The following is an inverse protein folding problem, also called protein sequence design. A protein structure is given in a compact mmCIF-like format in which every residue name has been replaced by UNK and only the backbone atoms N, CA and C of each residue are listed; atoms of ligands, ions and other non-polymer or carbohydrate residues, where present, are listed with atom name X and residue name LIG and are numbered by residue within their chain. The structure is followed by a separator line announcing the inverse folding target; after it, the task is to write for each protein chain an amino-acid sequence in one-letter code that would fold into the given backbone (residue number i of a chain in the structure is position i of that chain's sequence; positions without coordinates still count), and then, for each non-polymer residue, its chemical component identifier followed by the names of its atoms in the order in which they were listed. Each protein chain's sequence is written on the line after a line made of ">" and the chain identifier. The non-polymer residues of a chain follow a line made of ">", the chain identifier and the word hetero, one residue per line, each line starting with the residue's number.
data_IF_284077491723
#
_entry.id   IF_284077491723
#
_cell.length_a   1.000
_cell.length_b   1.000
_cell.length_c   1.000
_cell.angle_alpha   90.00
_cell.angle_beta   90.00
_cell.angle_gamma   90.00
#
_symmetry.space_group_name_H-M   'P 1'
#
loop_
_entity.id
_entity.type
_entity.pdbx_description
1 polymer ?
#
# COMPACT_ATOMS: atom_id res chain seq x y z
N UNK A 1 -14.05 -21.45 18.03
CA UNK A 1 -13.42 -20.38 17.46
C UNK A 1 -12.32 -20.74 16.61
N UNK A 2 -12.74 -20.82 15.11
CA UNK A 2 -11.96 -21.20 14.38
C UNK A 2 -10.39 -20.51 14.53
N UNK A 3 -9.12 -21.31 15.38
CA UNK A 3 -8.05 -20.47 14.54
C UNK A 3 -7.00 -20.77 13.37
N UNK A 4 -6.62 -19.83 13.13
CA UNK A 4 -6.13 -19.68 11.77
C UNK A 4 -4.22 -20.65 11.97
N UNK A 5 -4.05 -21.71 11.42
CA UNK A 5 -2.85 -22.47 11.89
C UNK A 5 -1.76 -22.17 10.64
N UNK A 6 -0.42 -22.51 10.51
CA UNK A 6 0.38 -22.50 10.50
C UNK A 6 0.71 -23.54 9.29
N UNK A 7 0.87 -23.49 7.91
CA UNK A 7 0.89 -24.35 6.91
C UNK A 7 0.41 -23.78 5.27
N UNK A 8 0.16 -24.37 4.51
CA UNK A 8 0.22 -24.29 3.26
C UNK A 8 -1.63 -24.21 2.83
N UNK A 9 -2.11 -22.86 2.26
CA UNK A 9 -4.00 -22.75 2.01
C UNK A 9 -3.41 -22.27 0.96
N UNK A 10 -4.70 -23.16 0.01
CA UNK A 10 -5.00 -22.61 -1.44
C UNK A 10 -6.02 -22.05 -1.49
N UNK A 11 -6.19 -20.47 -2.55
CA UNK A 11 -7.00 -19.39 -2.83
C UNK A 11 -7.51 -19.51 -4.21
N UNK A 12 -8.59 -19.82 -4.51
CA UNK A 12 -9.45 -20.43 -5.60
C UNK A 12 -10.74 -19.34 -5.81
N UNK A 13 -10.02 -18.62 -7.46
CA UNK A 13 -10.31 -17.36 -7.61
C UNK A 13 -11.06 -17.14 -8.83
N UNK A 14 -12.42 -17.09 -9.17
CA UNK A 14 -13.09 -17.38 -10.39
C UNK A 14 -12.74 -15.84 -11.33
N UNK A 15 -12.54 -16.29 -12.58
CA UNK A 15 -11.99 -15.07 -13.73
C UNK A 15 -12.83 -15.63 -14.78
N UNK A 16 -12.67 -14.46 -15.75
CA UNK A 16 -13.58 -14.53 -16.95
C UNK A 16 -12.10 -14.37 -17.97
N UNK A 17 -11.53 -14.88 -18.86
CA UNK A 17 -10.32 -14.69 -19.74
C UNK A 17 -11.06 -14.70 -21.55
N UNK A 18 -10.52 -13.72 -22.41
CA UNK A 18 -11.17 -13.73 -23.55
C UNK A 18 -12.36 -12.13 -23.29
N UNK A 19 -12.86 -12.18 -24.52
CA UNK A 19 -13.63 -10.66 -24.68
C UNK A 19 -14.72 -11.33 -25.83
N UNK A 20 -15.98 -10.29 -25.51
CA UNK A 20 -17.13 -10.86 -26.11
C UNK A 20 -17.28 -12.63 -26.40
N UNK A 21 -17.61 -13.32 -27.54
CA UNK A 21 -17.91 -14.67 -27.73
C UNK A 21 -16.58 -15.61 -27.06
N UNK A 22 -15.53 -14.87 -27.31
CA UNK A 22 -14.34 -16.54 -27.25
C UNK A 22 -14.25 -16.29 -25.64
N UNK A 23 -14.98 -15.37 -24.81
CA UNK A 23 -14.68 -15.56 -22.97
C UNK A 23 -14.81 -16.78 -22.43
N UNK A 24 -14.05 -17.50 -21.72
CA UNK A 24 -14.04 -18.64 -20.73
C UNK A 24 -14.28 -18.48 -19.30
N UNK A 25 -15.01 -19.16 -18.60
CA UNK A 25 -14.68 -18.88 -17.25
C UNK A 25 -13.58 -19.63 -16.65
N UNK A 26 -12.72 -19.50 -16.00
CA UNK A 26 -10.87 -19.80 -15.56
C UNK A 26 -11.59 -19.72 -14.03
N UNK A 27 -10.75 -20.89 -13.56
CA UNK A 27 -10.64 -20.66 -11.81
C UNK A 27 -8.88 -21.06 -11.85
N UNK A 28 -8.47 -19.94 -11.51
CA UNK A 28 -7.35 -19.32 -10.72
C UNK A 28 -6.99 -20.28 -9.20
N UNK A 29 -6.16 -20.96 -8.98
CA UNK A 29 -5.62 -21.85 -7.76
C UNK A 29 -4.30 -21.07 -7.73
N UNK A 30 -4.36 -20.45 -6.53
CA UNK A 30 -3.08 -19.10 -5.81
C UNK A 30 -2.93 -20.75 -4.70
N UNK A 31 -1.89 -20.94 -4.50
CA UNK A 31 -1.01 -22.00 -3.37
C UNK A 31 0.17 -20.72 -2.72
N UNK A 32 -0.37 -20.88 -1.15
CA UNK A 32 0.66 -19.90 -0.42
C UNK A 32 1.14 -20.33 1.14
N UNK A 33 2.49 -20.35 1.18
CA UNK A 33 2.61 -20.84 2.23
C UNK A 33 1.80 -19.41 3.34
N UNK A 34 1.39 -20.02 4.56
CA UNK A 34 1.52 -19.00 5.72
C UNK A 34 1.60 -19.14 7.59
N UNK A 35 2.20 -18.00 7.39
CA UNK A 35 3.17 -17.67 8.82
C UNK A 35 2.16 -16.69 9.84
N UNK A 36 2.32 -17.26 10.95
CA UNK A 36 1.52 -16.12 12.03
C UNK A 36 2.21 -15.15 12.59
N UNK A 37 2.49 -13.92 12.21
CA UNK A 37 3.26 -13.15 12.77
C UNK A 37 2.27 -12.05 13.98
N UNK A 38 1.58 -12.47 15.17
CA UNK A 38 0.75 -12.30 15.94
C UNK A 38 -0.42 -12.00 15.24
N UNK A 39 -1.59 -10.89 15.33
CA UNK A 39 -2.57 -10.77 14.59
C UNK A 39 -2.75 -10.80 13.21
N UNK A 40 -1.43 -10.80 12.68
CA UNK A 40 -1.41 -10.80 11.60
C UNK A 40 -1.06 -12.06 10.99
N UNK A 41 -1.15 -12.08 9.61
CA UNK A 41 -1.09 -13.56 8.96
C UNK A 41 0.18 -12.71 7.82
N UNK A 42 1.40 -13.80 7.61
CA UNK A 42 2.43 -13.03 6.72
C UNK A 42 1.79 -14.75 5.54
N UNK A 43 2.03 -14.53 3.89
CA UNK A 43 1.51 -15.48 2.61
C UNK A 43 2.70 -14.83 2.06
N UNK A 44 3.27 -16.24 2.04
CA UNK A 44 4.31 -16.26 0.94
C UNK A 44 3.50 -17.36 -0.41
N UNK A 45 3.53 -15.99 -1.75
CA UNK A 45 3.24 -17.06 -2.77
C UNK A 45 3.91 -18.15 -3.30
N UNK A 46 3.42 -19.45 -3.27
CA UNK A 46 4.06 -20.49 -4.02
C UNK A 46 3.90 -20.21 -5.47
N UNK A 47 4.66 -21.37 -6.23
CA UNK A 47 4.34 -21.63 -7.73
C UNK A 47 3.45 -23.15 -7.72
N UNK A 48 3.37 -24.19 -8.86
CA UNK A 48 3.04 -25.10 -8.84
C UNK A 48 3.94 -26.03 -8.46
N UNK A 49 5.44 -26.04 -8.30
CA UNK A 49 5.83 -26.88 -7.75
C UNK A 49 6.20 -26.82 -6.20
N UNK A 50 4.87 -26.14 -5.23
CA UNK A 50 5.06 -25.23 -3.86
C UNK A 50 6.58 -24.66 -3.50
N UNK A 51 7.26 -24.36 -4.76
CA UNK A 51 8.32 -23.70 -4.22
C UNK A 51 7.54 -21.76 -3.76
N UNK A 52 8.72 -21.06 -3.13
CA UNK A 52 8.83 -19.85 -2.22
C UNK A 52 8.92 -19.02 -4.18
N UNK A 53 8.23 -18.44 -4.69
CA UNK A 53 7.85 -17.69 -5.62
C UNK A 53 8.65 -15.97 -5.28
N UNK A 54 8.94 -15.82 -3.93
CA UNK A 54 9.77 -14.68 -3.43
C UNK A 54 8.52 -13.59 -3.01
N UNK A 55 7.43 -13.22 -4.15
CA UNK A 55 5.77 -12.36 -3.43
C UNK A 55 5.36 -13.29 -1.74
N UNK A 56 5.29 -11.75 -1.43
CA UNK A 56 4.71 -11.83 0.16
C UNK A 56 3.76 -10.93 -0.18
N UNK A 57 2.76 -11.04 1.25
CA UNK A 57 1.65 -10.68 1.50
C UNK A 57 1.06 -10.67 2.32
N UNK A 58 0.61 -9.57 3.28
CA UNK A 58 0.57 -9.29 4.56
C UNK A 58 -1.41 -9.19 4.75
N UNK A 59 -1.93 -10.34 5.47
CA UNK A 59 -3.27 -10.43 5.54
C UNK A 59 -3.82 -10.44 7.09
N UNK A 60 -4.95 -10.08 8.10
CA UNK A 60 -6.12 -10.61 8.49
C UNK A 60 -5.90 -12.12 8.85
N UNK A 61 -5.86 -12.89 9.93
CA UNK A 61 -5.93 -14.07 10.06
C UNK A 61 -7.77 -14.35 9.60
N UNK A 62 -8.54 -13.66 10.10
CA UNK A 62 -10.12 -14.08 9.67
C UNK A 62 -9.97 -13.92 7.90
N UNK A 63 -9.40 -13.00 7.41
CA UNK A 63 -9.76 -12.52 6.03
C UNK A 63 -9.02 -14.21 5.41
N UNK A 64 -7.92 -14.34 5.73
CA UNK A 64 -7.41 -15.72 5.67
C UNK A 64 -7.94 -17.06 5.51
N UNK A 65 -8.61 -17.14 6.62
CA UNK A 65 -10.02 -18.32 6.72
C UNK A 65 -11.03 -17.95 6.38
N UNK A 66 -11.51 -16.67 5.62
CA UNK A 66 -12.86 -16.72 4.74
C UNK A 66 -12.12 -16.40 2.85
N UNK A 67 -11.31 -16.43 2.76
CA UNK A 67 -10.89 -16.38 1.38
C UNK A 67 -10.09 -18.01 0.93
N UNK A 68 -9.35 -18.44 1.55
CA UNK A 68 -8.65 -19.82 1.87
C UNK A 68 -9.28 -20.58 2.06
N UNK A 69 -8.55 -22.42 1.49
CA UNK A 69 -8.74 -23.36 2.12
C UNK A 69 -7.67 -23.92 2.61
N UNK A 70 -7.16 -24.60 4.13
CA UNK A 70 -5.84 -25.05 4.48
C UNK A 70 -5.90 -26.35 3.54
N UNK A 71 -4.60 -26.77 3.37
CA UNK A 71 -4.31 -28.11 2.42
C UNK A 71 -3.32 -29.14 3.81
N UNK A 72 -3.54 -30.05 4.34
CA UNK A 72 -3.07 -30.09 5.31
C UNK A 72 -2.10 -31.80 4.77
N UNK A 73 -2.40 -32.36 3.61
CA UNK A 73 -2.02 -33.00 2.50
C UNK A 73 -0.05 -32.20 2.46
N UNK A 74 -0.08 -30.71 2.56
CA UNK A 74 1.42 -30.34 2.41
C UNK A 74 2.15 -29.80 2.99
N UNK A 75 1.71 -29.59 4.33
CA UNK A 75 2.43 -29.83 5.79
C UNK A 75 3.73 -29.67 6.16
N UNK A 76 4.04 -31.25 5.25
CA UNK A 76 5.53 -31.37 4.96
C UNK A 76 6.17 -30.69 4.31
N UNK A 77 5.78 -29.65 3.14
CA UNK A 77 6.35 -29.06 2.57
C UNK A 77 7.03 -27.77 3.35
N UNK A 78 5.87 -27.28 3.81
CA UNK A 78 5.83 -26.09 4.98
C UNK A 78 6.67 -25.86 5.75
N UNK A 79 6.71 -27.28 6.58
CA UNK A 79 8.30 -27.26 7.34
C UNK A 79 9.41 -27.20 6.57
N UNK A 80 9.21 -27.43 5.29
CA UNK A 80 10.88 -27.95 4.47
C UNK A 80 11.13 -26.22 4.29
N UNK A 81 9.64 -25.63 3.84
CA UNK A 81 9.85 -24.16 3.00
C UNK A 81 10.26 -23.15 4.59
N UNK A 82 10.10 -23.86 5.80
CA UNK A 82 10.06 -22.39 7.13
C UNK A 82 11.23 -22.00 7.55
N UNK A 83 12.22 -22.32 7.18
CA UNK A 83 13.79 -22.07 6.99
C UNK A 83 13.83 -20.72 5.91
N UNK A 84 13.13 -21.05 4.52
CA UNK A 84 13.65 -20.37 3.99
C UNK A 84 12.54 -19.03 3.58
N UNK A 85 11.67 -18.98 4.45
CA UNK A 85 10.89 -17.97 4.84
C UNK A 85 11.61 -16.54 5.75
N UNK A 86 12.39 -17.23 6.08
CA UNK A 86 13.25 -15.87 6.75
C UNK A 86 12.86 -16.63 8.82
N UNK A 87 13.37 -15.40 9.84
CA UNK A 87 12.71 -15.90 10.86
C UNK A 87 11.15 -14.78 10.80
N UNK A 88 10.62 -15.41 11.81
CA UNK A 88 9.28 -15.35 11.79
C UNK A 88 9.17 -13.48 12.71
N UNK A 89 8.32 -12.90 12.43
CA UNK A 89 8.75 -11.24 12.65
C UNK A 89 7.86 -12.01 14.22
N UNK A 90 9.09 -11.94 15.48
CA UNK A 90 9.29 -11.77 17.07
C UNK A 90 7.55 -10.25 17.11
N UNK A 91 7.36 -10.75 17.88
CA UNK A 91 5.73 -9.34 18.07
C UNK A 91 7.29 -8.47 18.90
N UNK A 92 7.23 -7.35 18.02
CA UNK A 92 8.14 -6.10 18.65
C UNK A 92 7.98 -6.07 19.72
N UNK A 93 8.93 -5.77 20.49
CA UNK A 93 8.36 -5.25 21.63
C UNK A 93 8.16 -3.99 21.40
N UNK A 94 6.77 -3.20 22.40
CA UNK A 94 6.16 -2.23 22.55
C UNK A 94 7.40 -1.15 22.19
N UNK A 95 7.43 0.07 21.44
CA UNK A 95 8.09 1.12 21.20
C UNK A 95 8.19 1.75 23.38
N UNK A 96 8.65 1.77 24.29
CA UNK A 96 8.70 2.39 25.37
C UNK A 96 9.04 3.64 25.09
N UNK A 97 7.37 4.37 25.31
CA UNK A 97 7.44 6.22 24.99
C UNK A 97 8.79 6.55 26.29
N UNK A 98 9.76 7.28 25.60
CA UNK A 98 10.51 8.17 26.32
C UNK A 98 9.72 9.11 26.97
N UNK A 99 9.92 9.61 28.03
CA UNK A 99 9.14 10.56 28.85
C UNK A 99 9.54 11.79 28.21
N UNK A 100 8.59 12.47 27.69
CA UNK A 100 9.16 14.13 27.38
C UNK A 100 9.94 14.81 28.00
N UNK A 101 11.15 15.24 27.62
CA UNK A 101 12.01 16.22 28.71
C UNK A 101 11.05 17.81 28.77
N UNK A 102 11.15 17.94 30.15
CA UNK A 102 10.67 19.22 30.23
C UNK A 102 11.34 20.29 30.05
N UNK A 103 10.66 20.94 28.69
CA UNK A 103 11.18 22.55 28.17
C UNK A 103 11.53 23.26 29.55
N UNK A 104 11.74 23.99 30.23
CA UNK A 104 12.02 25.44 31.33
C UNK A 104 11.10 26.72 30.09
N UNK A 105 10.06 27.56 30.66
CA UNK A 105 10.07 28.72 29.92
C UNK A 105 10.84 29.98 30.85
N UNK A 106 11.13 30.57 29.67
CA UNK A 106 11.61 32.28 30.43
C UNK A 106 10.98 33.04 28.81
N UNK A 107 10.13 34.15 28.99
CA UNK A 107 9.93 35.25 28.80
C UNK A 107 10.09 36.18 29.84
N UNK A 108 10.47 37.71 29.33
CA UNK A 108 9.50 38.68 28.72
C UNK A 108 10.26 39.37 27.73
N UNK A 109 10.63 40.60 27.35
CA UNK A 109 9.63 41.54 27.59
C UNK A 109 9.08 42.41 26.20
N UNK A 110 9.61 43.54 26.00
CA UNK A 110 9.48 44.58 25.25
C UNK A 110 10.62 46.12 24.68
N UNK A 111 10.10 46.41 23.96
CA UNK A 111 11.68 47.44 23.62
C UNK A 111 10.67 48.10 21.94
N UNK A 112 10.14 49.06 21.99
CA UNK A 112 9.73 50.12 20.56
C UNK A 112 10.59 51.45 21.00
N UNK A 113 10.92 52.29 20.02
CA UNK A 113 10.07 53.25 19.34
C UNK A 113 10.28 53.50 18.09
N UNK A 114 9.12 54.60 17.92
CA UNK A 114 8.89 55.35 16.68
C UNK A 114 10.16 56.22 15.69
N UNK A 115 10.16 56.45 14.08
CA UNK A 115 10.29 57.56 13.74
C UNK A 115 9.42 57.82 12.47
N UNK A 116 8.83 58.58 12.10
CA UNK A 116 7.78 59.14 11.35
C UNK A 116 8.46 60.38 10.65
N UNK A 117 8.37 61.18 9.54
CA UNK A 117 7.05 61.12 8.71
C UNK A 117 6.84 60.92 7.25
N UNK A 118 5.87 61.54 6.15
CA UNK A 118 4.46 61.29 6.32
C UNK A 118 4.09 60.21 5.62
N UNK A 119 3.26 60.52 4.18
CA UNK A 119 2.88 61.79 3.60
C UNK A 119 1.84 61.48 2.22
N UNK A 120 0.57 62.17 2.42
CA UNK A 120 -0.20 61.96 1.46
C UNK A 120 -1.07 60.96 0.52
N UNK A 121 -2.49 61.07 0.53
CA UNK A 121 -3.18 59.88 -0.49
C UNK A 121 -3.66 60.53 -1.38
N UNK A 122 -4.86 60.65 -2.12
CA UNK A 122 -5.71 59.24 -2.18
C UNK A 122 -6.27 59.00 -3.54
N UNK A 123 -6.72 57.96 -3.97
CA UNK A 123 -8.06 57.53 -4.67
C UNK A 123 -8.43 56.30 -5.29
N UNK A 124 -9.44 55.89 -5.12
CA UNK A 124 -10.40 54.63 -5.37
C UNK A 124 -10.34 54.19 -7.09
N UNK A 125 -10.46 53.44 -7.57
CA UNK A 125 -11.26 53.00 -9.18
C UNK A 125 -10.71 51.40 -9.23
N UNK A 126 -12.14 50.89 -9.44
CA UNK A 126 -12.21 49.03 -9.40
C UNK A 126 -12.68 49.13 -10.66
N UNK A 127 -12.83 47.75 -11.50
CA UNK A 127 -12.50 46.57 -11.54
C UNK A 127 -12.04 45.96 -12.82
N UNK A 128 -12.20 44.51 -12.92
CA UNK A 128 -12.16 43.64 -13.71
C UNK A 128 -10.41 43.31 -14.92
N UNK A 129 -10.12 42.23 -14.66
CA UNK A 129 -9.96 40.80 -15.48
C UNK A 129 -9.23 39.55 -15.30
N UNK A 130 -10.48 38.37 -15.30
CA UNK A 130 -10.63 37.22 -15.42
C UNK A 130 -9.16 36.69 -16.59
N UNK A 131 -8.10 35.49 -16.19
CA UNK A 131 -7.46 34.56 -16.53
C UNK A 131 -8.27 33.40 -16.40
N UNK A 132 -8.99 33.00 -17.54
CA UNK A 132 -9.66 31.09 -17.38
C UNK A 132 -8.72 30.45 -17.53
N UNK A 133 -8.24 29.11 -16.77
CA UNK A 133 -8.01 28.11 -16.80
C UNK A 133 -8.49 27.14 -16.34
N UNK A 134 -9.18 26.49 -16.45
CA UNK A 134 -9.80 25.36 -16.37
C UNK A 134 -9.28 23.82 -16.85
N UNK A 135 -8.45 23.69 -15.58
CA UNK A 135 -8.11 22.34 -15.40
C UNK A 135 -8.35 20.95 -15.96
N UNK A 136 -8.09 21.01 -17.05
CA UNK A 136 -8.59 19.58 -18.11
C UNK A 136 -7.09 18.62 -17.59
N UNK A 137 -7.82 17.67 -16.24
CA UNK A 137 -7.16 16.40 -15.67
C UNK A 137 -7.75 15.52 -17.04
N UNK A 138 -6.30 15.86 -17.92
CA UNK A 138 -6.01 14.83 -19.26
C UNK A 138 -5.91 13.55 -18.48
N UNK A 139 -6.52 12.36 -18.13
CA UNK A 139 -6.26 10.53 -17.34
C UNK A 139 -4.96 10.08 -17.77
N UNK A 140 -4.16 10.20 -16.92
CA UNK A 140 -2.61 9.51 -16.70
C UNK A 140 -2.03 8.35 -18.05
N UNK A 141 -2.93 7.92 -18.60
CA UNK A 141 -2.83 6.79 -19.53
C UNK A 141 -2.79 7.52 -20.81
N UNK A 142 -3.29 8.54 -21.42
CA UNK A 142 -2.70 9.54 -22.39
C UNK A 142 -1.56 9.52 -22.45
N UNK A 143 -0.37 10.11 -21.23
CA UNK A 143 1.08 10.20 -21.39
C UNK A 143 1.79 9.12 -22.02
N UNK A 144 1.42 7.91 -21.85
CA UNK A 144 2.14 6.36 -22.21
C UNK A 144 1.53 6.39 -23.83
N UNK A 145 0.23 6.45 -24.15
CA UNK A 145 0.03 6.30 -25.25
C UNK A 145 0.87 7.10 -26.52
N UNK A 146 1.04 8.24 -26.36
CA UNK A 146 1.79 9.30 -27.24
C UNK A 146 3.04 9.03 -27.51
N UNK A 147 3.65 8.22 -26.84
CA UNK A 147 4.79 7.50 -26.80
C UNK A 147 5.94 7.19 -28.22
N UNK A 148 4.77 6.27 -28.33
CA UNK A 148 4.68 4.65 -29.16
C UNK A 148 4.95 5.03 -30.82
N UNK A 149 4.69 6.62 -31.10
CA UNK A 149 3.84 6.93 -32.36
C UNK A 149 5.13 7.51 -33.38
N UNK A 150 6.03 8.09 -32.37
CA UNK A 150 7.08 8.58 -33.20
C UNK A 150 8.60 7.63 -33.91
N UNK A 151 8.50 6.23 -32.77
CA UNK A 151 9.32 5.27 -33.39
C UNK A 151 9.19 4.34 -34.40
N UNK A 152 8.47 5.05 -35.36
CA UNK A 152 8.24 4.44 -36.71
C UNK A 152 7.61 4.84 -37.60
N UNK A 153 9.11 6.17 -37.81
CA UNK A 153 8.99 6.94 -38.87
C UNK A 153 10.35 6.67 -39.51
N UNK A 154 10.90 5.98 -40.48
CA UNK A 154 12.18 5.95 -40.98
C UNK A 154 11.82 6.68 -42.43
#
# INVERSE_FOLDING_TARGET
>A
MTSLQEGIYLEEKKGRIGTGHTSSNVTYKNYYAVRLSGEMAELFLLDDQLSLTGLKEKANQQSVLQRMTFKPEHQVHFESLRAAMGPGANPSPVPQKRDAAKVPQTKPQAGLPQTKPEAAAPQVKQPAKAPAKQSRQDPWWEATSKGAKDLLKK
#
